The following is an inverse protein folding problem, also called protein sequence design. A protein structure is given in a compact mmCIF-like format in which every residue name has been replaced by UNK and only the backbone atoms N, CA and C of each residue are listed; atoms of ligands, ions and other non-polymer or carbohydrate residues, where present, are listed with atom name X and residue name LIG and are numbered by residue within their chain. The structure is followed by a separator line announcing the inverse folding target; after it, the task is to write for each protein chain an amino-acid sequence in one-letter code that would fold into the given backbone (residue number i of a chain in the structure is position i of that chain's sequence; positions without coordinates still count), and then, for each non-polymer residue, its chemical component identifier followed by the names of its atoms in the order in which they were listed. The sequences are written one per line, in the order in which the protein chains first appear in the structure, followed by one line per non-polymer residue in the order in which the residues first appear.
data_IF_085516649249
#
_entry.id   IF_085516649249
#
_cell.length_a   1.000
_cell.length_b   1.000
_cell.length_c   1.000
_cell.angle_alpha   90.00
_cell.angle_beta   90.00
_cell.angle_gamma   90.00
#
_symmetry.space_group_name_H-M   'P 1'
#
loop_
_entity.id
_entity.type
_entity.pdbx_description
1 polymer ?
#
# COMPACT_ATOMS: atom_id res chain seq x y z
N UNK A 1 -46.95 -32.70 60.47
CA UNK A 1 -48.06 -32.18 59.22
C UNK A 1 -46.98 -30.67 59.03
N UNK A 2 -46.73 -30.56 57.59
CA UNK A 2 -45.99 -29.75 56.97
C UNK A 2 -46.86 -28.99 56.27
N UNK A 3 -46.21 -27.63 56.05
CA UNK A 3 -46.88 -26.36 56.38
C UNK A 3 -47.28 -26.32 54.63
N UNK A 4 -48.52 -25.83 53.86
CA UNK A 4 -49.31 -25.85 52.72
C UNK A 4 -48.12 -25.22 51.73
N UNK A 5 -47.56 -24.10 52.16
CA UNK A 5 -46.67 -23.20 51.06
C UNK A 5 -46.09 -24.05 50.47
N UNK A 6 -45.06 -25.41 50.99
CA UNK A 6 -44.30 -25.66 49.72
C UNK A 6 -44.82 -26.54 49.06
N UNK A 7 -45.73 -26.96 49.19
CA UNK A 7 -46.68 -27.58 48.05
C UNK A 7 -46.78 -27.03 46.48
N UNK A 8 -47.22 -25.89 46.71
CA UNK A 8 -47.99 -24.73 45.85
C UNK A 8 -46.44 -23.86 44.40
N UNK A 9 -45.71 -24.25 45.29
CA UNK A 9 -44.02 -23.85 44.28
C UNK A 9 -43.65 -24.90 43.40
N UNK A 10 -44.07 -26.18 44.10
CA UNK A 10 -43.71 -27.46 43.22
C UNK A 10 -44.49 -27.11 42.09
N UNK A 11 -45.72 -27.46 42.24
CA UNK A 11 -46.61 -27.52 41.19
C UNK A 11 -46.29 -25.94 39.97
N UNK A 12 -45.73 -24.94 40.34
CA UNK A 12 -45.15 -23.92 39.53
C UNK A 12 -44.46 -24.14 38.90
N UNK A 13 -43.46 -24.45 39.41
CA UNK A 13 -41.46 -24.96 38.69
C UNK A 13 -42.01 -26.00 37.56
N UNK A 14 -42.94 -27.49 37.95
CA UNK A 14 -43.90 -28.27 36.96
C UNK A 14 -44.09 -27.57 35.50
N UNK A 15 -45.06 -26.93 35.82
CA UNK A 15 -45.45 -26.03 34.79
C UNK A 15 -44.87 -24.96 34.16
N UNK A 16 -43.43 -24.83 34.40
CA UNK A 16 -42.83 -23.40 33.79
C UNK A 16 -41.95 -24.58 32.80
N UNK A 17 -41.46 -26.00 33.69
CA UNK A 17 -40.55 -26.50 32.83
C UNK A 17 -40.94 -27.44 31.57
N UNK A 18 -42.50 -27.29 31.43
CA UNK A 18 -43.18 -28.64 30.36
C UNK A 18 -43.35 -27.15 29.04
N UNK A 19 -43.28 -26.18 29.30
CA UNK A 19 -43.46 -25.14 28.34
C UNK A 19 -42.33 -25.04 27.43
N UNK A 20 -41.32 -25.16 27.56
CA UNK A 20 -40.26 -24.95 27.15
C UNK A 20 -39.27 -25.90 25.78
N UNK A 21 -40.21 -27.47 25.52
CA UNK A 21 -39.64 -28.36 24.65
C UNK A 21 -40.18 -28.07 23.61
N UNK A 22 -39.42 -27.51 22.78
CA UNK A 22 -39.99 -27.27 21.06
C UNK A 22 -40.33 -28.99 20.75
N UNK A 23 -41.11 -29.70 20.34
CA UNK A 23 -41.42 -30.37 19.57
C UNK A 23 -40.53 -31.75 18.42
N UNK A 24 -40.04 -32.75 18.78
CA UNK A 24 -39.12 -33.22 18.09
C UNK A 24 -39.61 -33.34 16.40
N UNK A 25 -40.50 -33.07 16.16
CA UNK A 25 -40.68 -32.57 14.78
C UNK A 25 -40.10 -30.99 14.13
N UNK A 26 -40.12 -29.97 15.31
CA UNK A 26 -39.44 -28.87 15.04
C UNK A 26 -38.27 -28.73 14.54
N UNK A 27 -37.46 -29.38 15.87
CA UNK A 27 -35.67 -30.20 15.66
C UNK A 27 -35.89 -30.47 14.05
N UNK A 28 -36.71 -31.15 13.65
CA UNK A 28 -35.89 -31.73 11.83
C UNK A 28 -36.34 -30.35 11.30
N UNK A 29 -37.19 -29.50 11.31
CA UNK A 29 -37.37 -28.80 10.34
C UNK A 29 -36.56 -27.65 10.82
N UNK A 30 -36.46 -27.28 11.36
CA UNK A 30 -35.20 -26.66 11.38
C UNK A 30 -33.75 -26.72 10.30
N UNK A 31 -33.11 -28.22 11.09
CA UNK A 31 -32.33 -28.42 10.48
C UNK A 31 -32.65 -28.92 8.84
N UNK A 32 -33.54 -28.88 8.41
CA UNK A 32 -33.76 -28.86 7.16
C UNK A 32 -33.39 -28.06 5.97
N UNK A 33 -34.25 -26.27 7.14
CA UNK A 33 -33.57 -25.35 6.44
C UNK A 33 -32.26 -24.54 6.40
N UNK A 34 -31.65 -24.99 7.42
CA UNK A 34 -30.22 -24.79 7.31
C UNK A 34 -29.47 -25.58 6.69
N UNK A 35 -29.40 -26.43 6.26
CA UNK A 35 -28.46 -27.42 5.11
C UNK A 35 -29.01 -27.11 3.59
N UNK A 36 -30.32 -26.71 3.94
CA UNK A 36 -31.47 -26.35 1.86
C UNK A 36 -30.31 -24.71 1.72
N UNK A 37 -30.35 -23.79 2.76
CA UNK A 37 -29.70 -22.53 2.56
C UNK A 37 -27.98 -22.40 2.61
N UNK A 38 -27.48 -23.55 2.94
CA UNK A 38 -25.98 -23.86 2.71
C UNK A 38 -25.30 -24.19 1.64
N UNK A 39 -26.37 -24.47 0.94
CA UNK A 39 -25.54 -25.35 -0.33
C UNK A 39 -26.16 -23.84 -2.07
N UNK A 40 -27.02 -22.86 -1.84
CA UNK A 40 -26.82 -22.12 -2.61
C UNK A 40 -25.77 -20.64 -2.77
N UNK A 41 -24.48 -20.57 -2.29
CA UNK A 41 -24.07 -19.53 -2.22
C UNK A 41 -22.00 -19.91 -2.56
N UNK A 42 -22.08 -21.43 -3.04
CA UNK A 42 -20.77 -21.67 -3.20
C UNK A 42 -20.24 -21.64 -4.85
N UNK A 43 -20.86 -20.73 -5.55
CA UNK A 43 -19.86 -20.34 -6.73
C UNK A 43 -19.79 -19.16 -6.69
N UNK A 44 -18.81 -18.54 -5.91
CA UNK A 44 -18.25 -17.21 -6.03
C UNK A 44 -16.75 -18.00 -6.45
N UNK A 45 -16.78 -18.13 -7.92
CA UNK A 45 -15.36 -18.28 -8.94
C UNK A 45 -14.16 -17.39 -7.83
N UNK A 46 -13.29 -17.75 -7.20
CA UNK A 46 -12.12 -16.82 -6.96
C UNK A 46 -11.11 -15.99 -8.09
N UNK A 47 -11.57 -14.64 -8.13
CA UNK A 47 -11.40 -13.88 -9.37
C UNK A 47 -9.92 -14.35 -9.19
N UNK A 48 -9.06 -15.13 -10.26
CA UNK A 48 -7.87 -15.26 -10.07
C UNK A 48 -7.03 -13.72 -10.63
N UNK A 49 -6.51 -13.62 -9.66
CA UNK A 49 -5.61 -12.43 -10.16
C UNK A 49 -4.73 -12.48 -11.49
N UNK A 50 -5.07 -12.09 -12.30
CA UNK A 50 -3.96 -12.23 -13.43
C UNK A 50 -2.99 -10.56 -13.05
N UNK A 51 -2.21 -10.97 -13.02
CA UNK A 51 -1.11 -9.46 -12.36
C UNK A 51 -1.15 -9.34 -14.45
N UNK A 52 -1.36 -7.83 -14.80
CA UNK A 52 -1.21 -7.17 -15.72
C UNK A 52 0.04 -7.11 -16.14
N UNK A 53 -0.01 -8.08 -17.53
CA UNK A 53 1.35 -7.99 -18.67
C UNK A 53 1.69 -6.45 -18.67
N UNK A 54 3.01 -5.75 -18.18
CA UNK A 54 3.15 -4.52 -18.40
C UNK A 54 3.87 -4.71 -18.99
N UNK A 55 3.69 -4.58 -20.73
CA UNK A 55 4.34 -3.87 -21.57
C UNK A 55 5.59 -2.49 -21.51
N UNK A 56 7.32 -3.49 -21.29
CA UNK A 56 7.80 -2.65 -20.96
C UNK A 56 8.75 -1.50 -22.26
N UNK A 57 8.09 -1.72 -23.34
CA UNK A 57 8.20 -0.65 -24.53
C UNK A 57 7.12 0.30 -24.39
N UNK A 58 5.87 0.51 -23.98
CA UNK A 58 4.89 1.89 -23.59
C UNK A 58 6.02 2.93 -22.61
N UNK A 59 6.58 3.62 -22.94
CA UNK A 59 7.13 4.56 -22.24
C UNK A 59 6.16 5.44 -22.04
N UNK A 60 5.51 5.72 -20.77
CA UNK A 60 4.23 6.88 -20.90
C UNK A 60 5.33 8.06 -20.67
N UNK A 61 4.17 9.04 -21.17
CA UNK A 61 4.28 10.62 -21.49
C UNK A 61 3.18 10.82 -20.52
N UNK A 62 3.72 11.75 -19.50
CA UNK A 62 2.94 13.01 -18.84
C UNK A 62 1.58 13.30 -19.81
N UNK A 63 0.43 13.99 -19.40
CA UNK A 63 -0.29 14.47 -19.84
C UNK A 63 0.62 15.63 -19.94
N UNK A 64 0.01 15.69 -21.88
CA UNK A 64 0.67 17.28 -22.48
C UNK A 64 0.39 18.50 -22.04
N UNK A 65 -1.67 18.12 -21.34
CA UNK A 65 -1.41 19.88 -20.54
C UNK A 65 -2.11 19.41 -18.80
N UNK A 66 -1.24 19.63 -17.95
CA UNK A 66 -1.18 19.69 -16.76
C UNK A 66 -1.82 20.63 -16.53
N UNK A 67 -3.19 20.94 -15.68
CA UNK A 67 -3.55 22.10 -15.16
C UNK A 67 -4.09 21.73 -13.93
N UNK A 68 -3.78 20.92 -12.74
CA UNK A 68 -3.46 20.71 -11.61
C UNK A 68 -2.56 21.49 -11.03
N UNK A 69 -3.38 22.27 -10.03
CA UNK A 69 -1.72 22.52 -9.50
C UNK A 69 -0.08 22.26 -8.80
N UNK A 70 -1.24 21.00 -7.84
CA UNK A 70 0.30 20.05 -7.24
C UNK A 70 0.88 19.46 -8.52
N UNK A 71 0.37 19.12 -9.41
CA UNK A 71 1.13 18.52 -10.40
C UNK A 71 1.87 19.61 -11.14
N UNK A 72 1.89 20.68 -11.26
CA UNK A 72 2.48 21.98 -11.91
C UNK A 72 3.43 22.08 -10.84
N UNK A 73 3.69 22.43 -9.76
CA UNK A 73 4.64 22.70 -8.56
C UNK A 73 5.61 21.34 -8.51
N UNK A 74 4.84 19.96 -8.32
CA UNK A 74 5.67 18.64 -8.20
C UNK A 74 6.69 18.90 -9.70
N UNK A 75 6.31 19.48 -10.66
CA UNK A 75 6.97 19.43 -11.99
C UNK A 75 7.86 20.64 -11.66
N UNK A 76 7.62 21.52 -11.41
CA UNK A 76 8.93 22.60 -11.31
C UNK A 76 9.87 22.19 -10.62
N UNK A 77 9.58 21.25 -9.36
CA UNK A 77 10.23 21.12 -8.32
C UNK A 77 11.25 20.26 -9.12
N UNK A 78 10.94 18.98 -9.72
CA UNK A 78 11.46 18.26 -10.05
C UNK A 78 12.31 18.34 -11.43
N UNK A 79 11.79 19.26 -12.55
CA UNK A 79 12.72 19.75 -13.05
C UNK A 79 14.02 20.93 -12.50
N UNK A 80 13.65 21.16 -11.99
CA UNK A 80 14.98 21.91 -10.65
C UNK A 80 16.07 21.24 -10.14
N UNK A 81 15.27 20.12 -9.59
CA UNK A 81 16.05 19.23 -8.18
C UNK A 81 16.72 18.12 -8.98
N UNK A 82 15.81 17.29 -9.84
CA UNK A 82 15.90 15.93 -10.02
C UNK A 82 16.34 15.39 -11.41
N UNK A 83 15.38 16.47 -12.45
CA UNK A 83 15.47 16.09 -13.73
C UNK A 83 17.29 15.84 -14.16
N UNK A 84 18.62 16.79 -13.52
CA UNK A 84 19.66 16.90 -14.00
C UNK A 84 20.08 15.40 -14.24
N UNK A 85 19.40 14.43 -13.12
CA UNK A 85 19.88 13.26 -13.26
C UNK A 85 19.45 12.27 -13.46
N UNK A 86 18.00 12.34 -13.52
CA UNK A 86 16.93 11.19 -13.97
C UNK A 86 16.47 11.74 -15.28
N UNK A 87 16.72 12.82 -15.75
CA UNK A 87 16.05 13.15 -17.01
C UNK A 87 14.78 13.84 -17.09
N UNK A 88 14.60 14.69 -18.25
CA UNK A 88 13.64 15.77 -17.78
C UNK A 88 12.09 14.73 -18.44
N UNK A 89 12.21 13.43 -18.70
CA UNK A 89 11.43 12.38 -19.35
C UNK A 89 11.26 11.45 -18.70
N UNK A 90 12.43 11.22 -17.03
CA UNK A 90 12.14 10.38 -16.08
C UNK A 90 13.07 9.37 -16.63
N UNK A 91 13.34 9.39 -17.73
CA UNK A 91 14.22 8.04 -18.50
C UNK A 91 15.46 7.42 -17.95
N UNK A 92 15.71 8.48 -16.37
CA UNK A 92 17.33 7.92 -15.82
C UNK A 92 18.25 8.59 -16.37
N UNK A 93 19.61 7.64 -16.40
CA UNK A 93 20.94 8.15 -16.29
C UNK A 93 21.20 8.67 -18.14
N UNK A 94 21.71 9.82 -17.63
CA UNK A 94 22.17 9.62 -19.64
C UNK A 94 22.63 8.73 -20.20
N UNK A 95 22.53 8.32 -21.49
CA UNK A 95 23.00 7.25 -22.18
C UNK A 95 24.48 7.04 -22.52
N UNK A 96 25.24 8.42 -22.28
CA UNK A 96 26.35 8.36 -22.93
C UNK A 96 27.27 8.11 -21.33
N UNK A 97 26.97 8.31 -20.10
CA UNK A 97 27.61 8.19 -19.12
C UNK A 97 27.38 7.00 -18.55
N UNK A 98 26.34 5.83 -19.14
CA UNK A 98 25.90 4.50 -18.38
C UNK A 98 27.30 3.59 -18.34
N UNK A 99 28.03 3.84 -19.34
CA UNK A 99 29.10 2.39 -19.49
C UNK A 99 30.63 2.97 -18.24
N UNK A 100 30.46 4.46 -17.81
CA UNK A 100 31.70 4.70 -16.71
C UNK A 100 31.12 4.59 -15.42
N UNK A 101 29.45 4.43 -15.03
CA UNK A 101 28.84 4.04 -14.22
C UNK A 101 29.14 3.14 -13.71
N UNK A 102 28.83 2.10 -14.69
CA UNK A 102 28.57 0.71 -14.70
C UNK A 102 30.48 -0.23 -14.46
N UNK A 103 31.29 0.73 -15.36
CA UNK A 103 32.59 0.74 -15.10
C UNK A 103 33.29 0.71 -13.60
N UNK A 104 32.84 1.44 -12.99
CA UNK A 104 33.26 2.00 -11.61
C UNK A 104 32.55 0.95 -10.52
N UNK A 105 31.74 -0.13 -11.14
CA UNK A 105 30.81 -0.90 -10.32
C UNK A 105 29.41 -0.51 -9.78
N UNK A 106 29.02 0.03 -10.42
CA UNK A 106 27.82 0.97 -9.58
C UNK A 106 26.41 0.90 -9.93
N UNK A 107 25.35 0.96 -9.54
CA UNK A 107 24.30 0.82 -10.07
C UNK A 107 23.93 2.58 -10.62
N UNK A 108 23.13 2.02 -12.07
CA UNK A 108 23.07 3.56 -12.77
C UNK A 108 21.86 4.34 -12.03
N UNK A 109 21.92 5.54 -12.43
CA UNK A 109 20.69 7.01 -11.53
C UNK A 109 19.59 6.06 -12.48
N UNK A 110 18.34 6.00 -11.30
CA UNK A 110 17.34 5.01 -12.16
C UNK A 110 16.19 5.80 -12.95
N UNK A 111 15.50 4.93 -14.04
CA UNK A 111 14.55 5.70 -14.95
C UNK A 111 13.31 5.99 -13.66
N UNK A 112 12.46 6.99 -13.43
CA UNK A 112 11.16 7.26 -12.98
C UNK A 112 10.03 6.71 -13.42
N UNK A 113 10.38 6.84 -14.92
CA UNK A 113 9.24 6.27 -15.60
C UNK A 113 8.63 4.85 -15.57
N UNK A 114 7.53 4.72 -16.61
CA UNK A 114 7.40 3.45 -16.87
C UNK A 114 8.36 2.16 -16.81
N UNK A 115 9.45 2.37 -17.46
CA UNK A 115 10.48 1.27 -18.11
C UNK A 115 10.83 1.02 -16.35
N UNK A 116 11.20 1.59 -15.67
CA UNK A 116 11.76 1.67 -14.11
C UNK A 116 10.73 0.38 -13.85
N UNK A 117 11.11 0.59 -12.01
CA UNK A 117 10.70 -0.56 -11.01
C UNK A 117 10.24 0.62 -9.88
N UNK A 118 10.27 2.37 -9.99
CA UNK A 118 9.93 2.91 -9.14
C UNK A 118 8.59 3.19 -8.31
N UNK A 119 7.87 2.47 -9.73
CA UNK A 119 6.21 2.10 -8.80
C UNK A 119 5.95 0.81 -8.06
N UNK A 120 7.22 -0.30 -7.98
CA UNK A 120 7.33 -0.56 -7.04
C UNK A 120 7.45 -0.89 -5.42
N UNK A 121 7.22 0.69 -5.15
CA UNK A 121 6.97 1.24 -3.39
C UNK A 121 6.64 1.97 -3.18
N UNK A 122 6.12 2.04 -2.17
CA UNK A 122 5.03 2.60 -1.22
C UNK A 122 5.61 4.34 -1.52
N UNK A 123 4.73 5.36 -1.08
CA UNK A 123 4.63 6.88 -0.95
C UNK A 123 6.20 6.70 -0.37
N UNK A 124 5.37 6.32 1.07
CA UNK A 124 5.93 6.34 2.51
C UNK A 124 7.68 6.66 2.30
N UNK A 125 8.30 4.96 1.73
CA UNK A 125 9.77 4.66 1.37
C UNK A 125 9.97 5.83 0.22
N UNK A 126 9.30 6.07 -0.89
CA UNK A 126 9.63 6.93 -1.86
C UNK A 126 9.63 8.30 -1.43
N UNK A 127 9.03 8.92 -0.53
CA UNK A 127 8.97 10.35 -0.03
C UNK A 127 10.33 10.66 0.93
N UNK A 128 10.55 9.13 1.87
CA UNK A 128 11.98 8.98 2.93
C UNK A 128 13.47 9.52 1.96
N UNK A 129 13.06 8.35 0.93
CA UNK A 129 14.16 8.60 -0.08
C UNK A 129 14.54 9.41 -0.43
N UNK A 130 13.79 10.59 -1.03
CA UNK A 130 13.87 11.83 -1.14
C UNK A 130 13.93 12.84 -0.45
N UNK A 131 13.35 12.76 0.99
CA UNK A 131 14.03 13.16 2.07
C UNK A 131 15.64 13.32 2.65
N UNK A 132 15.78 12.17 2.62
CA UNK A 132 17.20 11.53 3.30
C UNK A 132 18.35 11.82 2.22
N UNK A 133 17.64 11.16 0.79
CA UNK A 133 18.81 10.75 -0.60
C UNK A 133 19.50 9.49 -0.17
N UNK A 134 20.34 9.47 -1.16
CA UNK A 134 21.21 8.24 -1.19
C UNK A 134 22.41 8.51 -1.70
N UNK A 135 23.68 8.18 -0.90
CA UNK A 135 25.07 8.08 -0.90
C UNK A 135 25.44 7.20 -1.92
N UNK A 136 26.51 7.16 -2.24
CA UNK A 136 27.52 5.98 -2.78
C UNK A 136 28.96 6.00 -2.51
N UNK A 137 29.35 5.06 -2.31
CA UNK A 137 31.14 5.19 -2.02
C UNK A 137 31.64 5.85 -2.45
N UNK A 138 31.61 5.91 -4.14
CA UNK A 138 32.37 7.26 -5.04
C UNK A 138 32.29 8.36 -5.28
N UNK A 139 31.17 8.52 -4.44
CA UNK A 139 30.19 10.09 -5.08
C UNK A 139 30.17 10.56 -6.29
N UNK A 140 29.70 9.72 -7.07
CA UNK A 140 29.35 9.18 -8.63
C UNK A 140 27.89 9.45 -8.35
N UNK A 141 27.19 10.71 -8.62
CA UNK A 141 25.65 10.85 -9.19
C UNK A 141 25.06 10.68 -7.55
N UNK A 142 25.43 10.72 -6.85
CA UNK A 142 25.09 10.43 -4.93
C UNK A 142 23.14 11.55 -5.70
N UNK A 143 22.07 11.01 -4.72
CA UNK A 143 21.04 11.48 -4.77
C UNK A 143 21.24 12.55 -3.20
N UNK A 144 21.13 13.91 -3.24
CA UNK A 144 21.34 14.54 -2.20
C UNK A 144 19.80 14.15 -1.40
N UNK A 145 20.28 14.77 -0.03
CA UNK A 145 19.15 14.85 1.06
C UNK A 145 18.35 16.27 0.57
N UNK A 146 16.87 15.95 0.80
CA UNK A 146 16.26 16.85 0.17
C UNK A 146 14.97 17.71 1.55
N UNK A 147 15.00 16.79 2.65
CA UNK A 147 14.04 17.13 3.84
C UNK A 147 14.62 18.84 4.30
N UNK A 148 15.83 19.59 4.09
CA UNK A 148 15.70 20.90 4.68
C UNK A 148 15.55 21.62 3.97
N UNK A 149 15.49 21.42 2.41
CA UNK A 149 15.18 22.09 1.27
C UNK A 149 13.75 22.34 0.78
N UNK A 150 12.77 21.13 1.11
CA UNK A 150 11.82 20.96 0.56
C UNK A 150 10.63 20.42 1.69
N UNK A 151 9.29 21.30 1.50
CA UNK A 151 7.94 20.68 2.26
C UNK A 151 7.88 19.36 2.55
N UNK A 152 6.76 18.53 3.36
CA UNK A 152 6.09 17.51 3.49
C UNK A 152 5.30 17.71 1.79
N UNK A 153 4.69 18.71 1.81
CA UNK A 153 3.53 18.84 0.68
C UNK A 153 4.11 18.86 -0.74
N UNK A 154 5.21 19.97 -0.84
CA UNK A 154 6.65 19.56 -1.90
C UNK A 154 6.96 18.12 -2.62
N UNK A 155 7.48 17.30 -1.41
CA UNK A 155 7.61 16.21 -1.47
C UNK A 155 6.90 15.18 -2.32
N UNK A 156 5.60 15.37 -1.75
CA UNK A 156 4.17 14.49 -2.42
C UNK A 156 3.99 15.66 -3.49
N UNK A 157 4.42 16.53 -4.15
CA UNK A 157 3.71 17.22 -5.10
C UNK A 157 5.08 16.08 -6.39
N UNK A 158 5.77 15.96 -5.92
CA UNK A 158 7.33 16.08 -7.06
C UNK A 158 6.84 14.40 -7.08
N UNK A 159 5.97 13.50 -5.44
CA UNK A 159 5.96 12.10 -6.63
C UNK A 159 4.94 12.07 -7.08
N UNK A 160 3.97 13.05 -6.80
CA UNK A 160 2.45 13.01 -7.91
C UNK A 160 2.49 13.40 -9.20
N UNK A 161 3.88 14.08 -9.09
CA UNK A 161 4.10 14.29 -11.26
C UNK A 161 5.11 13.35 -11.53
N UNK A 162 5.57 12.81 -10.50
CA UNK A 162 6.42 11.23 -11.04
C UNK A 162 5.06 9.88 -11.39
N UNK A 163 4.21 10.16 -10.39
CA UNK A 163 3.40 8.76 -10.94
C UNK A 163 2.70 9.26 -12.35
N UNK A 164 2.92 10.57 -12.78
CA UNK A 164 2.15 10.42 -14.31
C UNK A 164 2.75 10.18 -15.21
N UNK A 165 4.22 9.45 -15.42
CA UNK A 165 5.25 8.63 -15.67
C UNK A 165 4.64 7.20 -15.78
N UNK A 166 3.51 6.40 -15.51
CA UNK A 166 3.11 5.26 -14.88
C UNK A 166 2.02 5.15 -15.64
N UNK A 167 2.08 3.79 -16.02
CA UNK A 167 0.98 2.86 -16.40
C UNK A 167 -0.37 3.37 -15.55
N UNK A 168 -1.82 2.94 -15.78
CA UNK A 168 -2.79 2.67 -14.62
C UNK A 168 -2.86 1.95 -14.22
N UNK A 169 -2.23 0.33 -14.52
CA UNK A 169 -1.53 -0.82 -13.29
C UNK A 169 -0.50 -0.56 -12.69
N UNK A 170 0.15 0.19 -13.00
CA UNK A 170 1.51 0.64 -11.73
C UNK A 170 1.10 1.12 -11.28
N UNK A 171 0.37 2.53 -11.28
CA UNK A 171 0.25 3.10 -10.21
C UNK A 171 -1.56 2.43 -9.15
N UNK A 172 -2.46 1.74 -9.97
CA UNK A 172 -3.25 1.14 -9.39
C UNK A 172 -2.29 0.07 -8.25
N UNK A 173 -0.80 -0.60 -8.55
CA UNK A 173 -0.43 -1.33 -7.96
C UNK A 173 0.35 -0.78 -6.62
N UNK A 174 0.81 0.27 -7.09
CA UNK A 174 1.34 1.31 -6.29
C UNK A 174 0.62 1.71 -4.76
N UNK A 175 -0.46 1.99 -5.78
CA UNK A 175 -1.36 2.55 -4.14
C UNK A 175 -1.62 1.35 -3.31
N UNK A 176 -1.85 0.05 -4.22
CA UNK A 176 -2.33 -1.15 -2.93
C UNK A 176 -0.75 -1.28 -1.89
N UNK A 177 0.42 -1.24 -2.68
CA UNK A 177 1.71 -0.74 -1.69
C UNK A 177 1.36 0.22 -0.89
N UNK A 178 1.21 1.01 -1.14
CA UNK A 178 1.12 2.50 -0.47
C UNK A 178 0.37 2.30 0.73
N UNK A 179 -1.22 1.42 0.74
CA UNK A 179 -1.84 0.97 1.70
C UNK A 179 -1.42 0.28 2.92
N UNK A 180 -1.07 -1.04 1.78
CA UNK A 180 -0.45 -1.81 2.43
C UNK A 180 0.73 -2.00 3.41
N UNK A 181 1.37 -0.85 3.36
CA UNK A 181 2.46 -0.63 4.23
C UNK A 181 2.08 0.35 5.44
N UNK A 182 1.04 1.22 4.90
CA UNK A 182 0.63 1.87 5.77
C UNK A 182 0.11 1.23 6.96
N UNK A 183 -0.90 -0.19 6.79
CA UNK A 183 -1.51 -0.76 7.76
C UNK A 183 -0.51 -1.83 8.48
N UNK A 184 0.50 -2.44 7.79
CA UNK A 184 1.50 -2.74 8.26
C UNK A 184 2.92 -2.06 9.48
N UNK A 185 2.65 -0.73 9.43
CA UNK A 185 3.38 0.37 10.09
C UNK A 185 2.72 0.44 11.30
N UNK A 186 1.17 0.48 10.88
CA UNK A 186 0.30 1.13 12.21
C UNK A 186 0.25 -0.48 12.97
N UNK A 187 0.53 -0.95 12.32
CA UNK A 187 0.18 -2.61 13.07
C UNK A 187 1.64 -3.35 14.08
N UNK A 188 3.26 -2.46 13.70
CA UNK A 188 4.38 -3.48 13.79
C UNK A 188 5.44 -2.08 14.12
N UNK A 189 5.01 -1.12 14.07
CA UNK A 189 5.93 0.34 13.94
C UNK A 189 7.11 0.28 13.27
N UNK A 190 6.71 0.03 11.90
CA UNK A 190 8.52 -0.63 11.10
C UNK A 190 8.57 0.90 10.16
N UNK A 191 8.52 2.54 10.88
CA UNK A 191 8.45 3.50 10.32
C UNK A 191 9.73 4.20 11.43
N UNK A 192 9.86 4.00 12.61
CA UNK A 192 10.31 4.44 13.60
C UNK A 192 11.59 4.00 13.49
N UNK A 193 12.40 5.87 13.80
CA UNK A 193 13.90 5.72 14.00
C UNK A 193 14.50 4.84 14.61
N UNK A 194 14.36 3.59 15.38
CA UNK A 194 15.08 2.89 16.29
C UNK A 194 16.68 2.56 16.08
N UNK A 195 16.70 3.03 14.85
CA UNK A 195 18.47 2.92 14.42
C UNK A 195 18.95 4.55 14.56
N UNK A 196 18.32 5.16 14.72
CA UNK A 196 18.75 6.71 14.51
C UNK A 196 18.84 7.21 16.36
N UNK A 197 18.07 6.50 16.88
CA UNK A 197 18.21 6.58 18.69
C UNK A 197 19.12 5.58 19.18
N UNK A 198 20.02 4.88 18.10
CA UNK A 198 21.14 4.20 18.89
C UNK A 198 22.16 4.88 18.90
N UNK A 199 22.43 6.16 17.75
CA UNK A 199 23.64 6.80 17.16
C UNK A 199 23.48 7.83 18.15
N UNK A 200 22.87 8.53 18.61
CA UNK A 200 22.38 9.66 19.76
C UNK A 200 22.81 9.37 21.19
N UNK A 201 22.89 7.71 21.57
CA UNK A 201 23.12 7.69 22.50
C UNK A 201 25.01 7.01 22.82
N UNK A 202 25.25 7.20 21.71
CA UNK A 202 27.00 7.23 21.68
C UNK A 202 27.76 8.50 21.95
#
# INVERSE_FOLDING_TARGET
MMPTAFQQDRRLMRRLSQQSQPSRTQHWVILTIIIGVGFLSACTTPRSYMPPVIDPDHRMSPPSNLTDPVLLEGKQHYDLLCAHCHGYTLGGQLPQTIQQTLDLGMITVPPHDSTGHTWQHPDQLLIRTIREGIQNPLAQYPMPAFGSALTDAQLNAILAYIKTYWTEEQRQYQQRLTDNWAQLDARFGMNDNEIATAEAAL
#
